data_IF_663380328337
#
_entry.id   IF_663380328337
#
_cell.length_a   1.000
_cell.length_b   1.000
_cell.length_c   1.000
_cell.angle_alpha   90.00
_cell.angle_beta   90.00
_cell.angle_gamma   90.00
#
_symmetry.space_group_name_H-M   'P 1'
#
loop_
_entity.id
_entity.type
_entity.pdbx_description
1 polymer ?
#
# COMPACT_ATOMS: atom_id res chain seq x y z
N UNK A 1 26.98 -21.75 -5.61
CA UNK A 1 26.23 -21.44 -6.12
C UNK A 1 25.12 -22.25 -5.71
N UNK A 2 24.69 -22.89 -4.24
CA UNK A 2 23.51 -23.67 -4.43
C UNK A 2 22.07 -22.71 -4.70
N UNK A 3 21.66 -24.11 -5.42
CA UNK A 3 20.35 -23.47 -5.78
C UNK A 3 19.04 -23.77 -5.01
N UNK A 4 18.46 -22.60 -4.91
CA UNK A 4 17.47 -22.51 -3.85
C UNK A 4 16.69 -23.39 -3.95
N UNK A 5 16.36 -24.11 -3.38
CA UNK A 5 14.97 -25.19 -3.48
C UNK A 5 13.82 -24.67 -3.97
N UNK A 6 12.95 -24.76 -4.99
CA UNK A 6 11.30 -24.30 -5.33
C UNK A 6 10.75 -24.62 -4.08
N UNK A 7 10.10 -23.60 -3.75
CA UNK A 7 9.04 -23.52 -2.51
C UNK A 7 7.97 -25.05 -3.30
N UNK A 8 8.18 -26.03 -2.45
CA UNK A 8 7.73 -27.21 -3.07
C UNK A 8 6.03 -27.33 -2.56
N UNK A 9 4.99 -27.12 -3.75
CA UNK A 9 3.89 -27.35 -3.81
C UNK A 9 3.72 -28.50 -2.69
N UNK A 10 2.69 -28.10 -1.66
CA UNK A 10 1.84 -29.47 -1.09
C UNK A 10 2.67 -29.76 0.56
N UNK A 11 2.97 -28.80 1.33
CA UNK A 11 3.18 -29.38 2.31
C UNK A 11 1.64 -29.47 2.87
N UNK A 12 0.93 -30.85 2.90
CA UNK A 12 -0.18 -31.37 3.64
C UNK A 12 -0.17 -30.83 5.19
N UNK A 13 -0.77 -30.22 5.48
CA UNK A 13 -0.68 -30.53 7.55
C UNK A 13 -2.00 -31.36 7.95
N UNK A 14 -1.60 -31.67 8.92
CA UNK A 14 -2.09 -32.56 9.24
C UNK A 14 -4.21 -32.76 8.99
N UNK A 15 -4.46 -33.95 8.16
CA UNK A 15 -5.73 -33.94 7.87
C UNK A 15 -6.17 -33.17 6.74
N UNK A 16 -5.51 -32.81 5.62
CA UNK A 16 -5.83 -32.51 4.14
C UNK A 16 -6.04 -30.99 4.20
N UNK A 17 -5.26 -29.97 4.95
CA UNK A 17 -5.65 -28.26 4.93
C UNK A 17 -4.27 -28.07 4.10
N UNK A 18 -4.26 -27.61 2.48
CA UNK A 18 -2.93 -27.17 2.00
C UNK A 18 -2.79 -25.78 2.41
N UNK A 19 -1.41 -25.46 2.40
CA UNK A 19 -0.82 -24.22 3.27
C UNK A 19 -1.94 -22.68 2.79
N UNK A 20 -2.23 -22.93 1.96
CA UNK A 20 -2.70 -21.81 1.45
C UNK A 20 -4.05 -21.85 2.22
N UNK A 21 -4.95 -22.57 2.17
CA UNK A 21 -6.05 -22.45 3.06
C UNK A 21 -6.08 -22.06 4.60
N UNK A 22 -4.52 -22.93 5.35
CA UNK A 22 -3.79 -22.74 6.31
C UNK A 22 -3.99 -21.35 7.00
N UNK A 23 -3.33 -20.17 5.85
CA UNK A 23 -2.90 -19.17 5.51
C UNK A 23 -3.95 -17.73 5.63
N UNK A 24 -5.07 -18.69 4.99
CA UNK A 24 -6.26 -17.97 4.69
C UNK A 24 -7.47 -17.48 5.93
N UNK A 25 -6.77 -18.86 6.75
CA UNK A 25 -7.81 -18.44 8.32
C UNK A 25 -6.75 -17.49 9.13
N UNK A 26 -5.96 -17.48 9.30
CA UNK A 26 -4.89 -16.76 9.92
C UNK A 26 -6.06 -15.66 11.01
N UNK A 27 -5.91 -15.07 12.25
CA UNK A 27 -6.40 -14.01 12.61
C UNK A 27 -5.62 -12.87 12.27
N UNK A 28 -6.02 -12.00 12.90
CA UNK A 28 -5.17 -10.65 12.67
C UNK A 28 -3.80 -10.52 13.10
N UNK A 29 -3.56 -10.90 14.44
CA UNK A 29 -2.43 -11.38 15.08
C UNK A 29 -1.74 -12.46 14.66
N UNK A 30 -2.25 -13.47 14.15
CA UNK A 30 -1.51 -14.50 13.27
C UNK A 30 -0.82 -14.25 12.45
N UNK A 31 -1.89 -13.75 11.41
CA UNK A 31 -1.02 -13.16 10.38
C UNK A 31 0.02 -11.86 10.57
N UNK A 32 -0.47 -10.91 11.64
CA UNK A 32 0.95 -10.06 11.75
C UNK A 32 2.12 -11.01 12.36
N UNK A 33 2.02 -11.89 13.18
CA UNK A 33 3.00 -12.89 13.68
C UNK A 33 4.04 -13.54 12.68
N UNK A 34 2.69 -14.13 11.68
CA UNK A 34 3.49 -14.79 10.52
C UNK A 34 4.30 -13.57 9.40
N UNK A 35 4.19 -12.64 9.65
CA UNK A 35 4.67 -11.48 9.01
C UNK A 35 6.18 -11.48 9.69
N UNK A 36 6.14 -11.04 11.30
CA UNK A 36 7.49 -10.48 12.12
C UNK A 36 8.10 -12.14 11.90
N UNK A 37 7.41 -13.12 11.52
CA UNK A 37 8.73 -14.40 11.87
C UNK A 37 9.23 -14.84 10.16
N UNK A 38 8.51 -13.53 9.03
CA UNK A 38 9.34 -14.03 7.74
C UNK A 38 9.10 -12.65 7.47
N UNK A 39 10.58 -11.64 8.19
CA UNK A 39 10.77 -10.13 7.67
C UNK A 39 11.70 -10.04 7.07
N UNK A 40 11.95 -11.00 5.89
CA UNK A 40 12.75 -10.75 4.74
C UNK A 40 12.00 -11.34 3.51
N UNK A 41 10.20 -11.10 4.20
CA UNK A 41 9.30 -11.05 2.66
C UNK A 41 8.01 -10.01 3.32
N UNK A 42 7.66 -9.41 2.19
CA UNK A 42 6.62 -8.29 2.40
C UNK A 42 5.35 -9.21 2.02
N UNK A 43 4.35 -9.15 2.61
CA UNK A 43 2.95 -9.81 2.48
C UNK A 43 2.01 -9.16 2.81
N UNK A 44 1.20 -9.04 1.55
CA UNK A 44 0.09 -8.41 1.77
C UNK A 44 -1.51 -9.70 1.98
N UNK A 45 -2.49 -9.26 2.10
CA UNK A 45 -3.64 -10.28 2.59
C UNK A 45 -4.92 -9.75 2.10
N UNK A 46 -5.94 -9.86 1.07
CA UNK A 46 -6.70 -10.04 0.62
C UNK A 46 -7.74 -9.80 1.52
N UNK A 47 -9.38 -9.31 1.35
CA UNK A 47 -10.75 -9.54 2.35
C UNK A 47 -10.83 -10.65 2.24
N UNK A 48 -11.04 -12.05 1.21
CA UNK A 48 -11.25 -12.81 0.86
C UNK A 48 -10.25 -13.83 1.98
N UNK A 49 -8.80 -13.23 2.78
CA UNK A 49 -7.66 -13.94 3.16
C UNK A 49 -6.42 -14.19 2.44
N UNK A 50 -6.91 -14.42 0.96
CA UNK A 50 -5.96 -14.90 0.08
C UNK A 50 -4.17 -13.88 0.34
N UNK A 51 -3.04 -14.61 0.69
CA UNK A 51 -2.10 -13.69 0.99
C UNK A 51 -1.74 -13.89 -0.31
N UNK A 52 -0.67 -12.49 -0.36
CA UNK A 52 0.25 -12.07 -1.74
C UNK A 52 1.54 -12.09 -1.22
N UNK A 53 2.80 -12.58 -1.74
CA UNK A 53 4.16 -11.88 -1.92
C UNK A 53 4.37 -11.01 -2.94
N UNK A 54 4.96 -10.05 -2.08
CA UNK A 54 5.36 -8.77 -2.80
C UNK A 54 6.78 -9.13 -3.32
N UNK A 55 6.94 -9.00 -4.64
CA UNK A 55 8.28 -8.52 -5.08
C UNK A 55 9.19 -7.65 -4.82
N UNK A 56 11.06 -8.07 -4.24
CA UNK A 56 11.90 -6.55 -4.32
C UNK A 56 11.67 -5.73 -6.05
N UNK A 57 10.91 -4.23 -5.50
CA UNK A 57 10.95 -3.59 -6.49
C UNK A 57 12.58 -3.39 -7.03
N UNK A 58 13.03 -2.66 -8.84
CA UNK A 58 13.60 -2.78 -9.67
C UNK A 58 14.14 -1.05 -8.80
N UNK A 59 15.27 -1.08 -9.25
CA UNK A 59 16.19 0.49 -8.70
C UNK A 59 15.42 1.38 -9.10
N UNK A 60 14.92 1.80 -10.35
CA UNK A 60 14.27 2.94 -10.77
C UNK A 60 12.69 3.24 -10.39
N UNK A 61 12.07 2.25 -9.85
CA UNK A 61 10.68 2.31 -9.17
C UNK A 61 11.11 2.48 -7.75
N UNK A 62 12.30 2.13 -6.99
CA UNK A 62 12.97 2.41 -5.98
C UNK A 62 13.12 4.00 -5.52
N UNK A 63 14.00 4.23 -6.87
CA UNK A 63 14.34 5.65 -6.45
C UNK A 63 12.97 6.68 -7.34
N UNK A 64 12.41 6.19 -7.78
CA UNK A 64 10.92 7.26 -7.75
C UNK A 64 9.82 7.05 -6.47
N UNK A 65 10.14 5.87 -5.88
CA UNK A 65 8.92 5.92 -4.49
C UNK A 65 9.70 6.55 -3.58
N UNK A 66 11.25 6.55 -3.28
CA UNK A 66 12.32 7.48 -2.42
C UNK A 66 11.82 8.74 -2.83
N UNK A 67 11.88 9.17 -3.88
CA UNK A 67 11.49 11.25 -4.28
C UNK A 67 9.75 11.45 -3.99
N UNK A 68 8.77 10.44 -4.12
CA UNK A 68 7.59 10.82 -3.69
C UNK A 68 7.20 10.70 -2.12
N UNK A 69 7.75 9.39 -1.79
CA UNK A 69 8.07 9.98 -0.32
C UNK A 69 8.64 10.55 0.50
N UNK A 70 9.72 11.01 0.19
CA UNK A 70 10.35 12.37 0.65
C UNK A 70 10.04 13.34 0.58
N UNK A 71 8.99 13.98 -0.81
CA UNK A 71 8.13 15.04 -0.72
C UNK A 71 7.08 15.45 0.20
N UNK A 72 6.09 14.07 0.05
CA UNK A 72 5.36 14.16 1.16
C UNK A 72 5.20 13.79 2.30
N UNK A 73 6.43 12.98 2.86
CA UNK A 73 7.33 13.48 4.15
C UNK A 73 7.58 14.67 4.33
N UNK A 74 8.20 15.82 3.63
CA UNK A 74 8.93 16.85 4.13
C UNK A 74 7.43 18.03 4.29
N UNK A 75 6.47 17.65 2.96
CA UNK A 75 5.17 18.41 3.18
C UNK A 75 4.34 18.08 4.74
N UNK A 76 4.46 16.75 4.86
CA UNK A 76 3.84 16.23 6.73
C UNK A 76 4.39 17.26 7.69
N UNK A 77 5.67 17.22 7.74
CA UNK A 77 6.46 18.18 8.52
C UNK A 77 6.35 19.39 8.65
N UNK A 78 5.94 19.89 7.33
CA UNK A 78 6.42 21.55 7.48
C UNK A 78 4.80 22.14 7.92
N UNK A 79 3.96 20.95 7.23
CA UNK A 79 2.32 21.35 7.77
C UNK A 79 2.03 21.22 8.94
N UNK A 80 2.69 20.36 9.55
CA UNK A 80 2.27 19.50 10.99
C UNK A 80 1.02 18.34 11.36
N UNK A 81 -0.05 18.14 9.78
CA UNK A 81 -1.61 17.89 9.65
C UNK A 81 -1.22 16.25 9.52
N UNK A 82 0.23 15.53 9.73
CA UNK A 82 -0.53 14.06 9.61
C UNK A 82 1.15 13.26 10.02
N UNK A 83 0.85 11.66 9.35
CA UNK A 83 2.09 11.26 9.52
C UNK A 83 1.83 10.52 7.91
N UNK A 84 3.78 10.15 7.65
CA UNK A 84 3.98 9.65 6.14
C UNK A 84 4.07 7.99 6.97
N UNK A 85 3.67 7.44 5.89
CA UNK A 85 3.87 5.94 5.17
C UNK A 85 4.84 5.12 4.71
N UNK A 86 5.95 4.49 4.78
CA UNK A 86 6.62 3.61 3.61
C UNK A 86 5.91 2.76 3.56
N UNK A 87 6.22 2.01 1.96
CA UNK A 87 5.83 0.80 1.33
C UNK A 87 5.95 -0.45 2.26
N UNK A 88 6.50 -0.48 3.48
CA UNK A 88 6.77 -1.75 4.09
C UNK A 88 5.67 -1.41 5.49
N UNK A 89 4.75 -0.56 5.65
CA UNK A 89 3.74 -0.33 6.56
C UNK A 89 2.79 -1.40 5.99
N UNK A 90 1.92 -1.97 7.13
CA UNK A 90 0.75 -2.83 7.07
C UNK A 90 -0.24 -1.81 7.66
N UNK A 91 -1.10 -1.71 6.23
CA UNK A 91 -2.71 -1.36 6.68
C UNK A 91 -3.80 -2.08 6.76
N UNK A 92 -4.60 -2.17 8.13
CA UNK A 92 -5.48 -3.19 8.09
C UNK A 92 -6.88 -2.54 7.87
N UNK A 93 -7.49 -2.58 6.62
CA UNK A 93 -8.31 -2.61 6.48
C UNK A 93 -9.49 -2.92 6.52
N UNK A 94 -11.11 -1.74 6.83
CA UNK A 94 -12.43 -2.52 7.52
C UNK A 94 -12.93 -3.22 6.69
N UNK A 95 -12.38 -3.81 5.69
CA UNK A 95 -12.52 -4.92 4.88
C UNK A 95 -11.88 -6.42 5.07
N UNK A 96 -11.33 -6.34 6.57
CA UNK A 96 -10.19 -7.12 6.80
C UNK A 96 -8.62 -7.52 5.83
N UNK A 97 -8.62 -6.73 4.96
CA UNK A 97 -7.62 -6.81 3.92
C UNK A 97 -6.35 -5.89 4.53
N UNK A 98 -5.14 -6.62 4.40
CA UNK A 98 -3.82 -5.84 5.01
C UNK A 98 -3.43 -5.73 3.67
N UNK A 99 -3.14 -4.04 3.57
CA UNK A 99 -2.44 -3.72 2.53
C UNK A 99 -1.12 -2.83 2.87
N UNK A 100 -0.30 -2.44 1.57
CA UNK A 100 0.73 -1.78 1.90
C UNK A 100 1.65 -0.94 0.88
N UNK A 101 0.45 0.54 0.81
CA UNK A 101 0.61 1.15 -0.74
C UNK A 101 1.90 1.68 -0.67
N UNK A 102 2.68 2.14 -1.73
CA UNK A 102 3.79 2.48 -2.15
C UNK A 102 4.03 3.72 -1.12
N UNK A 103 3.14 4.93 -0.84
CA UNK A 103 3.54 5.61 0.20
C UNK A 103 1.81 6.41 0.45
N UNK A 104 1.47 6.14 1.64
CA UNK A 104 0.50 6.38 2.53
C UNK A 104 0.84 7.63 3.36
N UNK A 105 -0.12 8.38 3.68
CA UNK A 105 -1.03 9.41 4.93
C UNK A 105 -1.82 9.44 5.50
N UNK A 106 -1.65 9.49 7.17
CA UNK A 106 -2.83 9.41 7.83
C UNK A 106 -3.11 11.02 8.61
N UNK A 107 -4.15 11.50 8.70
CA UNK A 107 -4.47 12.48 9.56
C UNK A 107 -3.85 12.86 10.94
N UNK A 108 -3.18 13.80 11.53
CA UNK A 108 -3.16 13.51 13.02
C UNK A 108 -3.61 13.61 14.05
N UNK A 109 -4.87 13.78 13.59
CA UNK A 109 -5.92 13.43 13.85
C UNK A 109 -6.49 12.12 14.36
N UNK A 110 -6.15 11.44 13.19
CA UNK A 110 -6.53 9.96 13.11
C UNK A 110 -5.56 9.26 13.63
N UNK A 111 -4.18 9.38 13.54
CA UNK A 111 -2.87 9.28 13.87
C UNK A 111 -2.96 9.09 15.85
N UNK A 112 -3.16 10.29 16.33
CA UNK A 112 -3.35 10.79 17.43
C UNK A 112 -4.22 9.88 18.17
N UNK A 113 -5.24 9.43 17.71
CA UNK A 113 -6.71 8.73 17.85
C UNK A 113 -6.13 6.80 18.25
N UNK A 114 -5.36 6.53 17.89
CA UNK A 114 -4.47 5.28 18.15
C UNK A 114 -3.86 5.18 19.57
N UNK A 115 -4.33 3.97 19.77
CA UNK A 115 -3.65 3.49 21.13
C UNK A 115 -1.87 3.10 20.83
N UNK A 116 -1.02 3.21 21.76
CA UNK A 116 0.93 2.28 21.66
C UNK A 116 0.71 1.17 20.75
N UNK A 117 -0.01 0.39 21.21
CA UNK A 117 -0.58 -1.01 20.73
C UNK A 117 -0.48 -1.01 19.28
N UNK A 118 -1.61 -0.57 18.91
CA UNK A 118 -1.81 -0.40 17.34
C UNK A 118 -1.00 0.57 16.76
N UNK A 119 -0.53 1.67 17.21
CA UNK A 119 1.05 1.95 16.16
C UNK A 119 1.57 0.76 15.99
N UNK A 120 2.15 -0.28 16.93
CA UNK A 120 3.05 -0.80 16.98
C UNK A 120 2.73 -2.30 15.88
N UNK A 121 1.54 -2.50 15.75
CA UNK A 121 0.96 -3.41 13.99
C UNK A 121 0.89 -2.81 12.80
N UNK A 122 0.08 -3.37 12.40
CA UNK A 122 -0.51 -2.94 11.44
C UNK A 122 -1.43 -2.39 11.47
N UNK A 123 -1.49 -1.13 10.92
CA UNK A 123 -2.55 0.10 11.26
C UNK A 123 -3.78 -0.32 11.02
N UNK A 124 -4.54 -0.32 12.50
CA UNK A 124 -6.20 -0.69 12.10
C UNK A 124 -7.10 0.45 11.49
N UNK A 125 -6.70 0.90 10.17
CA UNK A 125 -7.19 1.76 9.11
C UNK A 125 -6.99 1.63 8.43
N UNK A 126 -7.63 2.36 7.02
CA UNK A 126 -7.08 2.86 5.70
C UNK A 126 -6.82 4.17 5.38
N UNK A 127 -5.77 4.58 5.10
CA UNK A 127 -5.22 6.02 5.47
C UNK A 127 -6.14 6.66 4.42
N UNK A 128 -5.99 7.90 4.79
CA UNK A 128 -6.59 9.34 4.42
C UNK A 128 -6.09 9.29 3.01
N UNK A 129 -4.67 9.09 2.51
CA UNK A 129 -4.33 9.16 1.37
C UNK A 129 -2.97 8.01 1.09
N UNK A 130 -3.50 7.32 -0.11
CA UNK A 130 -2.56 6.56 -0.88
C UNK A 130 -1.94 6.78 -2.12
N UNK A 131 -0.97 6.31 -2.79
CA UNK A 131 -0.45 5.88 -3.53
C UNK A 131 0.28 4.70 -4.08
N UNK A 132 0.05 4.08 -5.25
CA UNK A 132 0.51 2.89 -5.68
C UNK A 132 0.93 3.48 -6.63
N UNK A 133 2.51 3.11 -7.19
CA UNK A 133 3.49 3.31 -8.29
C UNK A 133 3.62 2.24 -8.76
N UNK A 134 3.48 1.94 -9.87
CA UNK A 134 3.55 0.75 -10.89
C UNK A 134 5.21 0.51 -11.20
N UNK A 135 5.44 -1.00 -11.27
CA UNK A 135 6.73 -1.23 -11.93
C UNK A 135 6.39 -1.72 -13.02
N UNK A 136 7.52 -2.02 -13.91
CA UNK A 136 7.40 -2.50 -15.37
C UNK A 136 6.52 -3.98 -15.43
N UNK A 137 6.70 -4.93 -13.94
CA UNK A 137 5.63 -5.91 -14.06
C UNK A 137 4.44 -6.01 -14.12
N UNK A 138 3.64 -4.55 -13.14
CA UNK A 138 2.88 -4.50 -12.49
C UNK A 138 1.59 -4.35 -13.32
N UNK A 139 0.48 -4.91 -12.99
CA UNK A 139 -1.13 -5.07 -14.09
C UNK A 139 -1.60 -3.99 -13.75
N UNK A 140 -1.73 -3.05 -14.70
CA UNK A 140 -2.44 -1.67 -13.82
C UNK A 140 -3.95 -2.15 -13.72
N UNK A 141 -4.69 -2.85 -14.26
CA UNK A 141 -6.18 -3.58 -13.98
C UNK A 141 -6.26 -4.25 -12.75
N UNK A 142 -5.26 -4.70 -11.74
CA UNK A 142 -4.99 -5.38 -10.74
C UNK A 142 -4.99 -3.79 -9.63
N UNK A 143 -3.83 -3.12 -9.83
CA UNK A 143 -3.64 -2.24 -9.08
C UNK A 143 -5.38 -0.82 -9.12
N UNK A 144 -5.76 -0.80 -10.04
CA UNK A 144 -7.35 -0.32 -9.81
C UNK A 144 -8.21 -1.13 -9.36
N UNK A 145 -7.97 -2.18 -9.30
CA UNK A 145 -8.79 -3.27 -7.93
C UNK A 145 -8.68 -2.68 -6.81
N UNK A 146 -7.82 -2.98 -6.21
CA UNK A 146 -6.43 -2.34 -5.02
C UNK A 146 -7.20 -1.02 -5.00
N UNK A 147 -7.17 -0.05 -5.79
CA UNK A 147 -7.62 1.25 -5.38
C UNK A 147 -8.96 1.77 -5.41
N UNK A 148 -9.95 0.69 -5.51
CA UNK A 148 -11.07 0.26 -5.45
C UNK A 148 -11.06 0.26 -4.35
N UNK A 149 -10.64 -1.21 -3.81
CA UNK A 149 -10.92 -1.40 -2.64
C UNK A 149 -10.54 -0.66 -1.44
N UNK A 150 -9.03 0.23 -1.43
CA UNK A 150 -8.99 1.45 -0.91
C UNK A 150 -9.90 2.37 -0.79
N UNK A 151 -10.52 2.78 -1.95
CA UNK A 151 -11.86 3.63 -1.71
C UNK A 151 -13.08 3.65 -1.40
N UNK A 152 -13.66 1.91 -1.03
CA UNK A 152 -14.32 1.25 -0.14
C UNK A 152 -14.02 1.30 1.05
N UNK A 153 -13.28 0.88 1.29
CA UNK A 153 -12.65 1.26 3.31
C UNK A 153 -12.12 2.69 3.44
N UNK A 154 -12.91 3.20 2.64
CA UNK A 154 -12.70 5.36 3.29
C UNK A 154 -11.45 5.93 2.64
N UNK A 155 -10.81 5.37 2.09
CA UNK A 155 -9.79 6.39 1.32
C UNK A 155 -10.19 7.75 0.37
N UNK A 156 -9.75 8.84 0.99
CA UNK A 156 -10.05 9.68 0.76
C UNK A 156 -9.65 10.24 -0.57
N UNK A 157 -8.28 10.23 -1.03
CA UNK A 157 -7.87 10.94 -2.23
C UNK A 157 -6.38 9.53 -2.50
N UNK A 158 -6.52 9.03 -3.50
CA UNK A 158 -5.99 7.76 -3.98
C UNK A 158 -4.67 8.44 -5.66
N UNK A 159 -3.84 8.28 -6.01
CA UNK A 159 -3.29 8.28 -6.88
C UNK A 159 -2.61 6.73 -6.89
N UNK A 160 -2.79 6.82 -8.27
CA UNK A 160 -2.13 5.23 -9.22
C UNK A 160 -1.05 5.91 -10.44
N UNK A 161 -0.02 5.57 -10.21
CA UNK A 161 0.61 6.15 -11.02
C UNK A 161 1.71 5.27 -12.05
N UNK A 162 1.67 5.40 -13.36
CA UNK A 162 1.84 4.49 -14.50
C UNK A 162 3.16 5.13 -15.20
N UNK A 163 4.54 5.06 -14.42
CA UNK A 163 5.43 5.80 -15.62
C UNK A 163 5.30 5.50 -16.73
N UNK A 164 4.95 3.88 -17.21
CA UNK A 164 5.48 3.21 -18.77
C UNK A 164 4.18 3.90 -19.27
N UNK A 165 3.38 4.23 -19.60
CA UNK A 165 2.84 5.27 -20.33
C UNK A 165 2.59 6.74 -19.43
N UNK A 166 2.96 7.23 -18.99
CA UNK A 166 3.29 8.70 -18.90
C UNK A 166 2.21 9.82 -18.12
N UNK A 167 1.54 8.34 -17.29
CA UNK A 167 0.21 8.64 -16.56
C UNK A 167 -0.08 8.70 -14.92
N UNK A 168 -0.97 9.49 -14.67
CA UNK A 168 -1.37 8.86 -13.66
C UNK A 168 -3.08 9.65 -12.97
N UNK A 169 -3.56 8.34 -12.12
CA UNK A 169 -4.95 8.56 -12.22
C UNK A 169 -5.35 9.00 -10.56
N UNK A 170 -5.86 9.94 -10.27
CA UNK A 170 -6.64 10.73 -9.53
C UNK A 170 -8.10 9.89 -9.23
N UNK A 171 -7.88 9.28 -7.56
CA UNK A 171 -9.18 8.77 -7.34
C UNK A 171 -9.80 9.53 -5.90
N UNK A 172 -11.10 9.58 -6.33
CA UNK A 172 -11.55 10.21 -5.27
C UNK A 172 -12.87 9.80 -4.67
N UNK A 173 -13.49 10.05 -3.27
CA UNK A 173 -14.35 9.45 -2.54
C UNK A 173 -15.93 9.75 -3.60
N UNK A 174 -16.31 10.36 -4.14
CA UNK A 174 -17.39 10.84 -4.84
C UNK A 174 -17.06 9.73 -6.34
N UNK A 175 -16.13 9.06 -6.46
CA UNK A 175 -15.95 7.61 -7.48
C UNK A 175 -15.71 8.19 -8.65
N UNK A 176 -15.20 9.60 -9.31
CA UNK A 176 -14.56 10.30 -10.12
C UNK A 176 -13.02 9.68 -10.26
N UNK A 177 -12.83 9.55 -11.03
CA UNK A 177 -11.13 8.94 -11.64
C UNK A 177 -10.71 9.67 -13.52
N UNK A 178 -9.65 10.59 -12.70
CA UNK A 178 -9.35 11.80 -13.41
C UNK A 178 -8.04 11.18 -13.64
N UNK A 179 -7.54 11.61 -15.01
CA UNK A 179 -5.80 10.77 -15.80
C UNK A 179 -5.58 12.09 -16.33
N UNK A 180 -4.19 12.27 -15.62
CA UNK A 180 -3.02 13.40 -15.72
C UNK A 180 -2.02 12.74 -16.77
N UNK A 181 -1.40 13.53 -17.13
CA UNK A 181 -0.11 12.92 -17.92
C UNK A 181 1.02 13.79 -17.34
N UNK A 182 2.09 13.94 -17.46
CA UNK A 182 3.24 13.55 -17.02
C UNK A 182 3.63 14.88 -16.71
N UNK A 183 3.11 15.83 -17.55
CA UNK A 183 3.22 17.15 -18.53
C UNK A 183 2.37 18.74 -16.99
N UNK A 184 1.77 17.23 -15.93
CA UNK A 184 0.51 18.09 -15.31
C UNK A 184 1.32 17.51 -14.04
N UNK A 185 0.74 18.46 -12.88
CA UNK A 185 0.89 18.14 -11.43
C UNK A 185 -0.50 17.12 -10.61
N UNK A 186 -0.05 16.66 -10.10
CA UNK A 186 -0.96 16.37 -8.99
C UNK A 186 -1.28 17.16 -7.72
N UNK A 187 -2.53 17.48 -7.39
CA UNK A 187 -2.92 18.30 -6.23
C UNK A 187 -3.45 16.88 -5.14
N UNK A 188 -2.70 17.49 -3.79
CA UNK A 188 -2.93 16.71 -2.31
C UNK A 188 -4.67 17.16 -2.64
N UNK A 189 -5.29 18.28 -3.15
CA UNK A 189 -6.94 18.55 -2.90
C UNK A 189 -7.15 19.02 -1.15
N UNK A 190 -8.25 18.89 -0.57
CA UNK A 190 -9.01 19.43 0.65
C UNK A 190 -7.77 17.65 1.82
N UNK A 191 -7.69 16.90 1.16
CA UNK A 191 -6.71 15.57 1.78
C UNK A 191 -5.39 16.68 2.43
N UNK A 192 -4.82 16.88 1.70
CA UNK A 192 -3.26 17.25 1.97
C UNK A 192 -3.43 18.65 1.16
N UNK A 193 -3.89 19.51 1.74
CA UNK A 193 -3.83 20.96 1.52
C UNK A 193 -2.70 21.58 1.23
N UNK A 194 -2.09 22.38 0.09
CA UNK A 194 -0.89 22.75 -0.49
C UNK A 194 -0.29 21.91 -0.87
N UNK A 195 -0.38 20.30 -0.68
CA UNK A 195 0.57 19.26 -1.67
C UNK A 195 0.76 19.57 -2.91
N UNK A 196 1.74 19.27 -3.74
CA UNK A 196 1.45 19.30 -4.99
C UNK A 196 2.91 18.42 -5.50
N UNK A 197 2.51 17.95 -6.14
CA UNK A 197 4.04 16.59 -6.58
C UNK A 197 3.69 16.92 -8.51
N UNK A 198 5.02 17.04 -8.98
CA UNK A 198 5.07 17.12 -10.41
C UNK A 198 5.33 15.61 -10.65
N UNK A 199 4.92 15.49 -11.96
CA UNK A 199 4.77 14.09 -12.27
C UNK A 199 6.03 13.73 -13.49
N UNK A 200 6.28 14.94 -13.93
CA UNK A 200 7.96 14.93 -14.75
C UNK A 200 9.11 14.87 -13.70
N UNK A 201 9.01 14.56 -12.61
CA UNK A 201 10.39 14.24 -11.84
C UNK A 201 10.04 12.57 -11.22
N UNK A 202 9.18 12.14 -11.29
CA UNK A 202 9.42 10.68 -10.98
C UNK A 202 10.28 9.80 -11.75
#
# INVERSE_FOLDING_TARGET
MHPVPPLAPEATLAGRQTLAEYLQRLSEDEFYSFCQQNRDQKFERRADGTIELMSLTGGESGRRNSRLTSRLDRWAEESGQGVVFVSSTGFRLPSGAVRSPDAAWVSQATWDALSDEQRRKHLPLCPDFAVELLSETDSISDTVIKMQEYLDNSLRLGWLIDPKTETARVFRTNGSVEVKTFAETLSGEDVLPGFVFSLDTI
#
